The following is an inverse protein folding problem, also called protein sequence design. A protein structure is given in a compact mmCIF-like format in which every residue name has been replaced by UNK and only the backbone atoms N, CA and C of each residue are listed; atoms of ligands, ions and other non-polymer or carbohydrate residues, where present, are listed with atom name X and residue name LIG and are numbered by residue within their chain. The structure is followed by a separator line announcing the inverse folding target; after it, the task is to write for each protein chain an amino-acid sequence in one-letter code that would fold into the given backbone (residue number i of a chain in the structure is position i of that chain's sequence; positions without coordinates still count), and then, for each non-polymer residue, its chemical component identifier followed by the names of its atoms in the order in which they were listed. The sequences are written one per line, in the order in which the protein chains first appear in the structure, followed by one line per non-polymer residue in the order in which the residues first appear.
data_IF_030761440232
#
_entry.id   IF_030761440232
#
_cell.length_a   1.000
_cell.length_b   1.000
_cell.length_c   1.000
_cell.angle_alpha   90.00
_cell.angle_beta   90.00
_cell.angle_gamma   90.00
#
_symmetry.space_group_name_H-M   'P 1'
#
loop_
_entity.id
_entity.type
_entity.pdbx_description
1 polymer ?
#
# COMPACT_ATOMS: atom_id res chain seq x y z
N UNK A 1 3.14 -28.73 12.12
CA UNK A 1 4.33 -27.88 12.64
C UNK A 1 3.59 -26.56 12.91
N UNK A 2 2.80 -26.09 11.74
CA UNK A 2 2.38 -24.27 11.66
C UNK A 2 0.84 -24.55 12.64
N UNK A 3 0.18 -25.74 12.17
CA UNK A 3 -0.98 -25.60 12.41
C UNK A 3 -1.06 -26.36 13.54
N UNK A 4 -0.13 -26.36 14.44
CA UNK A 4 -0.30 -26.87 15.85
C UNK A 4 0.03 -25.68 16.77
N UNK A 5 0.89 -25.18 16.28
CA UNK A 5 1.55 -23.34 16.68
C UNK A 5 0.61 -22.68 16.80
N UNK A 6 -0.49 -23.01 15.50
CA UNK A 6 -1.51 -21.64 15.68
C UNK A 6 -2.67 -22.50 16.83
N UNK A 7 -3.20 -23.42 16.81
CA UNK A 7 -3.22 -24.32 18.02
C UNK A 7 -3.15 -23.86 19.17
N UNK A 8 -2.34 -24.48 19.89
CA UNK A 8 -1.59 -23.78 20.42
C UNK A 8 -1.42 -22.21 21.45
N UNK A 9 -1.44 -21.98 20.37
CA UNK A 9 -1.64 -20.22 20.58
C UNK A 9 -3.07 -19.46 21.30
N UNK A 10 -3.86 -20.10 20.42
CA UNK A 10 -5.30 -20.14 20.77
C UNK A 10 -5.98 -20.53 21.47
N UNK A 11 -5.69 -21.82 22.25
CA UNK A 11 -6.04 -22.15 23.29
C UNK A 11 -5.40 -21.57 24.33
N UNK A 12 -4.07 -21.18 24.41
CA UNK A 12 -3.35 -20.53 25.60
C UNK A 12 -4.10 -19.01 25.65
N UNK A 13 -4.46 -18.46 24.02
CA UNK A 13 -5.35 -17.33 24.54
C UNK A 13 -6.56 -17.47 25.29
N UNK A 14 -7.40 -18.38 24.86
CA UNK A 14 -8.57 -18.74 25.44
C UNK A 14 -8.37 -18.82 26.51
N UNK A 15 -7.51 -19.80 27.61
CA UNK A 15 -7.31 -19.75 28.57
C UNK A 15 -6.76 -18.48 29.50
N UNK A 16 -6.45 -17.75 29.12
CA UNK A 16 -5.56 -16.59 29.68
C UNK A 16 -7.05 -15.98 29.81
N UNK A 17 -7.58 -15.90 29.09
CA UNK A 17 -8.41 -14.71 28.97
C UNK A 17 -9.71 -14.95 29.81
N UNK A 18 -10.25 -16.57 29.46
CA UNK A 18 -10.96 -17.06 30.51
C UNK A 18 -10.83 -16.49 32.35
N UNK A 19 -8.88 -17.11 32.36
CA UNK A 19 -8.92 -16.59 33.56
C UNK A 19 -8.97 -15.01 34.32
N UNK A 20 -9.21 -13.90 33.24
CA UNK A 20 -8.82 -12.93 33.13
C UNK A 20 -10.47 -12.70 33.40
N UNK A 21 -11.47 -13.57 32.69
CA UNK A 21 -13.13 -12.72 32.15
C UNK A 21 -13.50 -13.62 33.60
N UNK A 22 -13.20 -14.45 34.14
CA UNK A 22 -13.96 -15.51 35.68
C UNK A 22 -12.96 -14.95 36.74
N UNK A 23 -11.80 -13.57 36.79
CA UNK A 23 -11.32 -12.63 38.05
C UNK A 23 -10.10 -13.74 38.73
N UNK A 24 -10.27 -14.72 38.15
CA UNK A 24 -9.01 -15.54 38.37
C UNK A 24 -7.31 -14.83 38.32
N UNK A 25 -7.28 -14.21 37.30
CA UNK A 25 -6.34 -13.44 36.94
C UNK A 25 -6.58 -11.56 37.46
N UNK A 26 -6.59 -11.14 38.38
CA UNK A 26 -7.37 -9.67 39.17
C UNK A 26 -6.73 -8.49 38.56
N UNK A 27 -5.27 -8.59 38.07
CA UNK A 27 -4.63 -7.54 38.08
C UNK A 27 -3.07 -7.80 37.36
N UNK A 28 -2.55 -6.76 36.47
CA UNK A 28 -1.78 -6.70 35.73
C UNK A 28 -0.04 -7.76 35.91
N UNK A 29 -0.02 -7.65 36.80
CA UNK A 29 0.87 -8.15 37.72
C UNK A 29 1.48 -9.45 37.68
N UNK A 30 -0.29 -10.28 37.81
CA UNK A 30 -0.64 -11.63 37.71
C UNK A 30 -0.51 -12.13 36.39
N UNK A 31 -1.22 -11.24 35.90
CA UNK A 31 -1.18 -11.90 34.67
C UNK A 31 0.68 -11.24 33.37
N UNK A 32 1.36 -10.97 34.06
CA UNK A 32 2.56 -10.55 33.87
C UNK A 32 3.66 -11.68 34.82
N UNK A 33 2.99 -12.16 35.35
CA UNK A 33 3.87 -13.33 36.21
C UNK A 33 3.52 -15.05 35.06
N UNK A 34 1.74 -15.30 34.65
CA UNK A 34 1.72 -16.20 34.04
C UNK A 34 2.31 -16.09 32.57
N UNK A 35 2.17 -14.95 32.13
CA UNK A 35 2.50 -14.57 31.07
C UNK A 35 4.51 -15.36 31.08
N UNK A 36 5.17 -14.62 31.77
CA UNK A 36 6.28 -15.44 32.18
C UNK A 36 6.67 -16.89 32.36
N UNK A 37 5.52 -17.68 32.58
CA UNK A 37 5.84 -18.74 32.91
C UNK A 37 5.58 -19.62 31.99
N UNK A 38 4.94 -18.91 31.14
CA UNK A 38 4.66 -19.85 29.76
C UNK A 38 5.60 -19.41 28.90
N UNK A 39 6.59 -19.07 29.47
CA UNK A 39 7.83 -17.90 28.17
C UNK A 39 7.52 -17.14 27.04
N UNK A 40 5.99 -16.27 27.56
CA UNK A 40 5.87 -15.49 26.91
C UNK A 40 6.58 -13.79 26.63
N UNK A 41 6.79 -13.70 25.68
CA UNK A 41 7.47 -12.39 24.93
C UNK A 41 6.29 -11.51 25.64
N UNK A 42 6.39 -10.36 26.29
CA UNK A 42 5.90 -9.23 25.67
C UNK A 42 5.91 -8.24 24.65
N UNK A 43 4.59 -8.21 23.63
CA UNK A 43 5.11 -7.37 22.46
C UNK A 43 4.48 -6.16 22.91
N UNK A 44 3.67 -5.84 23.85
CA UNK A 44 2.36 -4.35 24.22
C UNK A 44 2.17 -4.49 25.50
N UNK A 45 2.31 -3.96 26.05
CA UNK A 45 1.67 -3.56 27.53
C UNK A 45 0.47 -2.48 27.38
N UNK A 46 -0.48 -2.40 26.65
CA UNK A 46 -1.71 -1.71 26.71
C UNK A 46 -2.45 -1.01 28.12
N UNK A 47 -3.38 -0.44 28.15
CA UNK A 47 -4.06 -0.15 29.17
C UNK A 47 -5.39 -1.33 29.46
N UNK A 48 -5.71 -1.65 28.38
CA UNK A 48 -7.10 -2.02 28.98
C UNK A 48 -6.13 -4.02 27.73
N UNK A 49 -5.16 -3.98 27.83
CA UNK A 49 -4.77 -5.20 27.05
C UNK A 49 -3.38 -5.64 27.09
N UNK A 50 -2.74 -6.72 27.03
CA UNK A 50 -1.51 -7.01 26.54
C UNK A 50 -1.48 -8.16 25.37
N UNK A 51 -0.33 -7.60 24.48
CA UNK A 51 0.12 -8.78 23.47
C UNK A 51 1.22 -9.84 23.75
N UNK A 52 1.32 -10.87 23.35
CA UNK A 52 2.43 -11.85 23.59
C UNK A 52 2.64 -12.78 22.52
N UNK A 53 4.07 -12.25 22.31
CA UNK A 53 4.84 -13.74 21.44
C UNK A 53 4.76 -14.99 21.97
N UNK A 54 4.50 -15.94 21.00
CA UNK A 54 4.92 -17.50 22.01
C UNK A 54 6.49 -17.99 21.09
N UNK A 55 7.01 -18.70 21.39
CA UNK A 55 8.27 -19.12 21.22
C UNK A 55 8.23 -19.68 19.62
N UNK A 56 7.39 -19.98 19.24
CA UNK A 56 6.56 -20.73 17.52
C UNK A 56 6.67 -19.02 17.10
N UNK A 57 6.40 -17.87 17.46
CA UNK A 57 6.48 -16.77 16.57
C UNK A 57 5.36 -16.26 16.11
N UNK A 58 4.21 -17.41 16.84
CA UNK A 58 2.66 -16.90 17.05
C UNK A 58 2.69 -15.55 17.74
N UNK A 59 1.50 -14.13 17.39
CA UNK A 59 1.22 -13.82 18.64
C UNK A 59 -0.35 -13.45 19.20
N UNK A 60 -0.56 -13.78 20.09
CA UNK A 60 -2.10 -13.34 20.64
C UNK A 60 -2.16 -12.12 21.62
N UNK A 61 -3.61 -11.67 21.72
CA UNK A 61 -4.39 -10.43 22.79
C UNK A 61 -5.08 -11.02 23.52
N UNK A 62 -5.13 -10.41 24.89
CA UNK A 62 -5.68 -11.01 25.50
C UNK A 62 -6.36 -8.91 26.60
N UNK A 63 -7.78 -9.22 26.86
CA UNK A 63 -8.27 -8.16 27.39
C UNK A 63 -8.74 -7.96 28.76
N UNK A 64 -8.37 -6.79 29.43
CA UNK A 64 -8.69 -6.79 30.57
C UNK A 64 -8.80 -5.35 31.01
N UNK A 65 -9.63 -5.44 32.42
CA UNK A 65 -9.95 -4.08 32.63
C UNK A 65 -10.10 -3.76 34.38
N UNK A 66 -8.46 -4.00 34.46
CA UNK A 66 -7.83 -3.76 35.28
C UNK A 66 -7.64 -2.68 36.48
N UNK A 67 -8.12 -1.15 35.82
CA UNK A 67 -8.30 -0.01 36.42
C UNK A 67 -6.66 0.36 36.91
N UNK A 68 -5.89 -0.20 36.56
CA UNK A 68 -4.79 0.29 37.41
C UNK A 68 -3.78 1.39 36.74
N UNK A 69 -4.55 2.08 35.45
CA UNK A 69 -3.60 2.73 34.76
C UNK A 69 -5.04 3.99 34.70
N UNK A 70 -4.56 5.64 35.00
CA UNK A 70 -5.51 6.07 34.85
C UNK A 70 -5.67 6.48 33.51
N UNK A 71 -7.15 6.74 33.50
CA UNK A 71 -8.02 6.44 31.66
C UNK A 71 -7.27 7.36 31.06
N UNK A 72 -6.65 7.46 30.00
CA UNK A 72 -5.89 8.03 28.88
C UNK A 72 -7.12 9.15 28.41
N UNK A 73 -7.38 10.15 28.69
CA UNK A 73 -8.69 10.98 28.02
C UNK A 73 -8.54 10.92 27.01
N UNK A 74 -9.74 10.36 26.29
CA UNK A 74 -9.67 9.72 25.30
C UNK A 74 -9.91 11.39 24.89
N UNK A 75 -8.47 11.67 23.62
CA UNK A 75 -8.30 12.34 22.68
C UNK A 75 -9.50 12.45 21.80
N UNK A 76 -9.96 13.88 21.89
CA UNK A 76 -11.36 13.84 20.86
C UNK A 76 -10.74 13.26 19.59
N UNK A 77 -11.42 12.60 19.08
CA UNK A 77 -10.68 12.34 17.73
C UNK A 77 -11.17 13.62 16.94
N UNK A 78 -10.52 14.41 17.05
CA UNK A 78 -10.90 15.66 16.10
C UNK A 78 -11.57 15.23 14.49
N UNK A 79 -12.70 15.52 14.39
CA UNK A 79 -13.23 15.06 13.50
C UNK A 79 -11.90 15.14 11.75
N UNK A 80 -11.80 14.00 12.09
CA UNK A 80 -10.83 13.54 10.68
C UNK A 80 -11.12 14.09 9.34
N UNK A 81 -11.18 15.42 9.41
CA UNK A 81 -11.45 15.83 7.91
C UNK A 81 -10.92 15.09 6.63
N UNK A 82 -11.55 14.14 6.30
CA UNK A 82 -11.95 13.58 5.31
C UNK A 82 -10.86 14.68 3.77
N UNK A 83 -9.83 14.82 3.76
CA UNK A 83 -9.02 15.12 2.40
C UNK A 83 -9.78 14.65 0.97
N UNK A 84 -10.76 15.46 0.87
CA UNK A 84 -11.68 15.38 -0.08
C UNK A 84 -10.75 15.38 -1.39
N UNK A 85 -10.47 14.13 -1.72
CA UNK A 85 -9.31 14.19 -2.81
C UNK A 85 -10.08 14.93 -3.86
N UNK A 86 -9.76 15.43 -4.94
CA UNK A 86 -10.18 16.26 -6.37
C UNK A 86 -10.13 14.97 -7.08
N UNK A 87 -9.42 13.32 -6.79
CA UNK A 87 -8.88 12.68 -7.98
C UNK A 87 -7.82 12.10 -7.44
N UNK A 88 -6.82 11.38 -8.26
CA UNK A 88 -6.22 10.29 -7.98
C UNK A 88 -5.22 10.65 -9.45
N UNK A 89 -3.66 10.27 -8.92
CA UNK A 89 -2.84 10.39 -10.36
C UNK A 89 -2.33 8.68 -10.47
N UNK A 90 -3.01 8.53 -11.78
CA UNK A 90 -2.62 7.09 -12.41
C UNK A 90 -1.18 7.38 -12.52
N UNK A 91 -0.25 6.36 -12.61
CA UNK A 91 1.19 6.26 -12.71
C UNK A 91 1.39 4.56 -12.89
N UNK A 92 2.92 4.83 -13.62
CA UNK A 92 3.50 3.34 -13.65
C UNK A 92 4.75 3.22 -13.42
N UNK A 93 5.15 2.16 -12.59
CA UNK A 93 6.53 1.87 -12.37
C UNK A 93 7.09 1.26 -13.38
N UNK A 94 7.97 1.34 -14.06
CA UNK A 94 8.60 0.61 -15.48
C UNK A 94 10.13 -0.13 -15.03
N UNK A 95 10.32 -0.95 -15.72
CA UNK A 95 11.44 -1.61 -16.15
C UNK A 95 11.69 -2.28 -17.02
N UNK A 96 12.98 -1.74 -17.86
CA UNK A 96 13.44 -2.59 -19.48
C UNK A 96 14.72 -3.18 -19.05
N UNK A 97 14.85 -4.16 -19.67
CA UNK A 97 16.03 -4.88 -19.92
C UNK A 97 16.79 -4.20 -21.24
N UNK A 98 18.44 -4.28 -20.78
CA UNK A 98 19.07 -3.35 -21.53
C UNK A 98 18.88 -3.85 -23.15
N UNK A 99 18.62 -4.82 -23.72
CA UNK A 99 18.15 -5.32 -24.89
C UNK A 99 16.89 -5.07 -25.34
N UNK A 100 15.89 -4.01 -24.18
CA UNK A 100 15.06 -3.80 -24.91
C UNK A 100 13.69 -4.84 -25.03
N UNK A 101 14.45 -6.55 -24.64
CA UNK A 101 13.35 -7.29 -25.11
C UNK A 101 12.33 -7.67 -24.33
N UNK A 102 13.02 -7.48 -22.85
CA UNK A 102 11.90 -7.75 -21.73
C UNK A 102 11.86 -6.35 -20.76
N UNK A 103 10.42 -6.39 -20.49
CA UNK A 103 10.09 -5.03 -19.72
C UNK A 103 8.86 -5.72 -19.03
N UNK A 104 9.23 -4.58 -17.85
CA UNK A 104 7.97 -5.18 -16.68
C UNK A 104 7.42 -3.74 -16.03
N UNK A 105 6.14 -3.98 -15.45
CA UNK A 105 5.45 -2.23 -14.84
C UNK A 105 4.34 -3.22 -13.69
N UNK A 106 4.47 -2.16 -12.79
CA UNK A 106 3.42 -1.60 -12.03
C UNK A 106 2.69 -0.21 -12.48
N UNK A 107 1.13 -0.72 -12.53
CA UNK A 107 0.42 0.84 -12.38
C UNK A 107 -0.22 0.61 -10.64
N UNK A 108 0.07 1.90 -10.79
CA UNK A 108 -1.45 2.58 -9.25
C UNK A 108 -1.61 3.37 -9.73
N UNK A 109 -2.39 3.75 -8.25
CA UNK A 109 -3.11 5.23 -8.10
C UNK A 109 -2.49 5.76 -6.59
N UNK A 110 -2.30 7.19 -6.70
CA UNK A 110 -1.94 7.68 -5.98
C UNK A 110 -2.57 9.26 -5.70
N UNK A 111 -3.23 9.89 -4.30
CA UNK A 111 -3.94 10.97 -3.96
C UNK A 111 -2.40 11.86 -3.87
N UNK A 112 -1.60 11.12 -3.35
CA UNK A 112 -0.22 12.02 -3.42
C UNK A 112 1.19 10.71 -3.87
N UNK A 113 1.52 11.50 -5.01
CA UNK A 113 2.72 10.84 -5.77
C UNK A 113 4.07 10.78 -5.01
N UNK A 114 4.83 11.63 -4.40
CA UNK A 114 5.63 11.76 -3.76
C UNK A 114 5.45 10.86 -2.52
N UNK A 115 4.81 10.83 -1.91
CA UNK A 115 4.25 10.04 -0.50
C UNK A 115 4.70 8.48 -1.05
N UNK A 116 3.78 8.54 -2.45
CA UNK A 116 3.57 7.08 -2.73
C UNK A 116 4.59 6.28 -3.18
N UNK A 117 5.32 7.05 -4.17
CA UNK A 117 7.15 7.11 -4.63
C UNK A 117 7.89 6.75 -3.17
N UNK A 118 7.97 7.33 -2.62
CA UNK A 118 8.38 7.26 -1.45
C UNK A 118 8.68 5.51 -0.55
N UNK A 119 7.16 5.39 -0.47
CA UNK A 119 6.88 4.11 -0.10
C UNK A 119 7.47 3.26 -1.26
N UNK A 120 7.16 2.96 -2.11
CA UNK A 120 7.84 2.25 -3.29
C UNK A 120 9.10 1.84 -3.15
N UNK A 121 10.05 3.02 -2.69
CA UNK A 121 11.40 3.28 -2.78
C UNK A 121 11.72 2.37 -1.15
N UNK A 122 11.07 2.92 -0.22
CA UNK A 122 11.65 2.35 1.18
C UNK A 122 10.71 1.68 2.08
N UNK A 123 9.87 0.76 1.43
CA UNK A 123 8.54 0.15 1.92
C UNK A 123 8.34 -0.92 1.82
N UNK A 124 9.38 -1.39 0.98
CA UNK A 124 8.81 -2.65 -0.23
C UNK A 124 8.63 -4.02 1.03
N UNK A 125 7.53 -4.92 0.93
CA UNK A 125 7.15 -5.61 1.55
C UNK A 125 6.68 -6.82 0.54
N UNK A 126 7.61 -8.09 0.65
CA UNK A 126 7.01 -9.26 0.15
C UNK A 126 5.69 -9.48 0.02
N UNK A 127 5.19 -10.17 -1.54
CA UNK A 127 3.96 -10.00 -1.75
C UNK A 127 2.89 -9.03 -1.89
N UNK A 128 3.03 -7.64 -1.83
CA UNK A 128 2.37 -6.43 -1.88
C UNK A 128 2.95 -5.31 -2.26
N UNK A 129 2.07 -4.87 -3.24
CA UNK A 129 2.72 -3.35 -4.35
C UNK A 129 3.50 -4.35 -5.27
N UNK A 130 4.55 -3.17 -6.00
CA UNK A 130 5.08 -3.39 -6.68
C UNK A 130 6.38 -3.89 -6.34
N UNK A 131 6.42 -4.88 -5.03
CA UNK A 131 7.33 -5.85 -4.50
C UNK A 131 8.13 -6.79 -5.92
N UNK A 132 7.14 -7.55 -6.34
CA UNK A 132 7.37 -8.17 -7.59
C UNK A 132 8.01 -7.54 -8.34
N UNK A 133 8.08 -6.27 -9.20
CA UNK A 133 8.60 -5.43 -10.31
C UNK A 133 9.93 -5.72 -9.82
N UNK A 134 10.41 -5.14 -7.66
CA UNK A 134 11.73 -4.81 -7.59
C UNK A 134 12.30 -5.95 -7.50
N UNK A 135 11.96 -7.34 -7.76
CA UNK A 135 12.70 -8.74 -7.93
C UNK A 135 12.61 -8.69 -9.36
N UNK A 136 11.99 -8.13 -10.19
CA UNK A 136 12.36 -8.40 -11.36
C UNK A 136 13.72 -7.55 -12.18
N UNK A 137 13.35 -6.27 -11.38
CA UNK A 137 14.31 -5.22 -12.11
C UNK A 137 15.43 -5.75 -11.58
N UNK A 138 15.70 -6.06 -9.97
CA UNK A 138 16.81 -6.51 -9.94
C UNK A 138 17.87 -7.99 -10.40
N UNK A 139 17.31 -9.01 -10.90
CA UNK A 139 17.05 -10.00 -11.71
C UNK A 139 17.80 -9.32 -13.25
N UNK A 140 17.10 -8.47 -13.73
CA UNK A 140 17.38 -8.26 -14.86
C UNK A 140 19.00 -6.95 -14.85
N UNK A 141 19.00 -7.03 -13.91
CA UNK A 141 20.32 -5.41 -13.61
C UNK A 141 19.64 -4.08 -14.04
N UNK A 142 18.36 -3.76 -13.74
CA UNK A 142 17.97 -2.55 -14.46
C UNK A 142 17.37 -1.61 -13.44
N UNK A 143 17.01 -0.71 -13.69
CA UNK A 143 16.09 0.53 -12.56
C UNK A 143 15.30 0.60 -13.22
N UNK A 144 14.52 1.20 -11.65
CA UNK A 144 13.19 1.40 -12.63
C UNK A 144 12.58 2.74 -12.18
N UNK A 145 12.06 3.29 -13.35
CA UNK A 145 11.61 4.37 -13.84
C UNK A 145 10.51 4.71 -13.30
N UNK A 146 9.74 5.70 -13.53
CA UNK A 146 8.56 6.47 -12.74
C UNK A 146 7.91 7.25 -13.76
N UNK A 147 6.93 6.81 -14.47
CA UNK A 147 6.41 7.91 -15.28
C UNK A 147 4.22 8.27 -14.46
N UNK A 148 3.98 9.58 -15.08
CA UNK A 148 2.51 9.91 -14.48
C UNK A 148 1.80 9.91 -15.39
N UNK A 149 0.77 8.94 -16.08
CA UNK A 149 -0.03 8.37 -17.06
C UNK A 149 -0.97 9.39 -17.31
N UNK A 150 -1.79 9.64 -15.76
CA UNK A 150 -2.85 10.41 -16.54
C UNK A 150 -3.71 10.68 -14.63
N UNK A 151 -4.63 12.00 -14.82
CA UNK A 151 -5.31 12.02 -13.73
C UNK A 151 -6.77 11.98 -13.53
N UNK A 152 -7.02 10.92 -12.63
CA UNK A 152 -8.43 10.48 -12.98
C UNK A 152 -9.27 11.49 -11.65
N UNK A 153 -10.61 12.08 -12.12
CA UNK A 153 -10.74 13.29 -11.60
C UNK A 153 -11.50 12.17 -10.76
N UNK A 154 -12.24 12.82 -9.37
CA UNK A 154 -13.08 12.22 -8.78
C UNK A 154 -13.04 11.33 -7.60
N UNK A 155 -13.60 9.98 -7.53
CA UNK A 155 -13.56 9.05 -6.61
C UNK A 155 -13.10 7.94 -6.63
N UNK A 156 -12.08 7.21 -5.63
CA UNK A 156 -11.50 5.95 -5.74
C UNK A 156 -11.72 4.49 -7.07
N UNK A 157 -13.35 4.85 -7.04
CA UNK A 157 -13.83 3.92 -8.42
C UNK A 157 -13.29 4.12 -9.55
N UNK A 158 -13.32 5.25 -9.55
CA UNK A 158 -12.66 5.81 -11.06
C UNK A 158 -11.49 5.71 -11.06
N UNK A 159 -10.74 6.18 -9.85
CA UNK A 159 -9.21 5.58 -10.10
C UNK A 159 -8.80 4.13 -10.48
N UNK A 160 -9.78 3.44 -10.15
CA UNK A 160 -9.65 1.80 -10.40
C UNK A 160 -10.39 1.67 -11.92
N UNK A 161 -10.88 1.99 -12.20
CA UNK A 161 -11.32 1.95 -13.47
C UNK A 161 -10.04 2.21 -14.53
N UNK A 162 -9.66 3.73 -14.39
CA UNK A 162 -8.13 4.00 -15.06
C UNK A 162 -6.70 3.20 -14.84
N UNK A 163 -6.84 2.85 -13.47
CA UNK A 163 -5.66 1.45 -13.31
C UNK A 163 -6.25 0.65 -13.58
N UNK A 164 -7.20 -0.16 -14.24
CA UNK A 164 -6.99 -1.15 -14.82
C UNK A 164 -7.06 -0.91 -16.48
N UNK A 165 -7.57 0.14 -16.68
CA UNK A 165 -7.14 0.50 -18.09
C UNK A 165 -5.83 0.42 -18.37
N UNK A 166 -5.01 1.57 -18.26
CA UNK A 166 -3.70 1.42 -17.70
C UNK A 166 -2.88 0.32 -17.92
N UNK A 167 -3.05 -0.96 -17.06
CA UNK A 167 -2.83 -1.69 -16.58
C UNK A 167 -2.52 -2.87 -18.23
N UNK A 168 -4.22 -2.94 -18.81
CA UNK A 168 -4.41 -3.27 -19.88
C UNK A 168 -3.50 -3.33 -21.20
N UNK A 169 -3.48 -1.55 -21.16
CA UNK A 169 -2.76 -0.94 -22.36
C UNK A 169 -1.64 -1.35 -22.13
N UNK A 170 -0.87 -1.55 -20.80
CA UNK A 170 0.88 -1.92 -20.84
C UNK A 170 0.79 -3.47 -20.84
N UNK A 171 -0.05 -4.50 -20.67
CA UNK A 171 -0.38 -5.71 -20.82
C UNK A 171 -0.22 -6.09 -22.51
N UNK A 172 -0.88 -5.32 -23.08
CA UNK A 172 -1.43 -5.58 -24.46
C UNK A 172 -0.25 -4.66 -25.75
N UNK A 173 0.74 -3.99 -24.98
CA UNK A 173 2.20 -3.69 -25.02
C UNK A 173 2.75 -4.73 -25.14
N UNK A 174 2.96 -6.01 -24.27
CA UNK A 174 4.27 -6.90 -23.94
C UNK A 174 4.64 -6.51 -22.45
N UNK A 175 4.30 -5.02 -21.85
CA UNK A 175 4.72 -5.27 -20.44
C UNK A 175 4.50 -6.46 -19.72
N UNK A 176 5.60 -7.16 -18.77
CA UNK A 176 5.20 -8.38 -17.57
C UNK A 176 4.25 -7.76 -16.65
N UNK A 177 3.38 -8.16 -16.03
CA UNK A 177 3.05 -7.13 -14.80
C UNK A 177 3.17 -8.25 -13.48
N UNK A 178 4.17 -8.87 -12.96
CA UNK A 178 4.52 -9.31 -11.69
C UNK A 178 3.62 -9.07 -10.47
N UNK A 179 2.71 -10.11 -10.07
CA UNK A 179 1.94 -10.07 -8.86
C UNK A 179 1.04 -9.28 -9.32
N UNK A 180 0.35 -8.98 -10.60
CA UNK A 180 -0.79 -8.26 -10.81
C UNK A 180 -2.14 -8.69 -10.05
N UNK A 181 -1.88 -10.53 -10.68
CA UNK A 181 -2.94 -11.21 -9.95
C UNK A 181 -3.79 -10.40 -7.92
N UNK A 182 -2.34 -10.41 -7.31
CA UNK A 182 -2.62 -9.77 -6.14
C UNK A 182 -3.20 -8.39 -5.94
N UNK A 183 -3.13 -7.74 -7.11
CA UNK A 183 -3.65 -6.32 -6.99
C UNK A 183 -5.39 -6.33 -6.96
N UNK A 184 -6.23 -6.97 -7.14
CA UNK A 184 -7.59 -7.51 -7.54
C UNK A 184 -7.76 -7.84 -8.51
N UNK A 185 -9.12 -7.28 -8.72
CA UNK A 185 -9.94 -7.86 -10.26
C UNK A 185 -10.52 -6.56 -10.64
N UNK A 186 -9.36 -5.73 -11.03
CA UNK A 186 -9.33 -4.20 -11.51
C UNK A 186 -9.84 -4.85 -13.06
N UNK A 187 -11.04 -3.25 -12.99
CA UNK A 187 -11.67 -3.35 -14.53
C UNK A 187 -11.18 -3.17 -15.65
N UNK A 188 -11.75 -4.04 -16.85
CA UNK A 188 -10.53 -3.95 -17.95
C UNK A 188 -11.32 -2.97 -18.91
N UNK A 189 -11.68 -2.05 -19.01
CA UNK A 189 -12.60 -1.06 -20.37
C UNK A 189 -11.81 -1.00 -21.40
N UNK A 190 -12.47 -1.05 -22.57
CA UNK A 190 -11.84 -1.18 -23.40
C UNK A 190 -11.69 0.58 -24.03
N UNK A 191 -12.12 1.24 -23.87
CA UNK A 191 -11.65 2.81 -23.59
C UNK A 191 -12.25 3.62 -22.43
N UNK A 192 -11.69 4.84 -22.23
CA UNK A 192 -11.50 5.99 -21.93
C UNK A 192 -11.70 7.02 -22.13
N UNK A 193 -12.40 8.18 -21.54
CA UNK A 193 -12.46 9.52 -22.69
C UNK A 193 -10.77 9.76 -22.26
N UNK A 194 -10.54 10.92 -23.68
CA UNK A 194 -9.56 11.43 -23.98
C UNK A 194 -7.91 10.41 -23.45
N UNK A 195 -7.92 9.31 -23.46
CA UNK A 195 -7.28 8.29 -23.09
C UNK A 195 -6.45 7.32 -24.59
N UNK A 196 -5.66 7.41 -24.70
CA UNK A 196 -4.97 6.54 -25.82
C UNK A 196 -5.17 4.76 -25.52
N UNK A 197 -5.85 4.71 -27.24
CA UNK A 197 -6.15 2.73 -27.37
C UNK A 197 -4.93 2.22 -27.06
N UNK A 198 -3.71 2.65 -26.99
CA UNK A 198 -2.67 1.93 -27.19
C UNK A 198 -1.61 2.79 -25.77
N UNK A 199 -0.48 1.88 -25.53
CA UNK A 199 0.26 2.32 -24.77
C UNK A 199 1.64 3.22 -25.58
N UNK A 200 1.26 4.46 -24.88
CA UNK A 200 2.24 5.55 -25.29
C UNK A 200 3.67 5.54 -25.47
N UNK A 201 4.15 4.42 -25.95
CA UNK A 201 5.55 3.99 -26.05
C UNK A 201 6.68 5.02 -25.87
N UNK A 202 6.77 6.22 -26.81
CA UNK A 202 7.49 7.34 -26.95
C UNK A 202 7.44 8.12 -25.63
N UNK A 203 6.09 8.60 -25.18
CA UNK A 203 5.74 9.55 -24.50
C UNK A 203 6.33 8.63 -23.34
N UNK A 204 6.20 7.54 -22.84
CA UNK A 204 6.32 6.93 -21.57
C UNK A 204 7.95 7.35 -21.42
N UNK A 205 8.58 6.79 -22.55
CA UNK A 205 9.93 6.62 -22.31
C UNK A 205 10.58 8.13 -22.23
N UNK A 206 10.01 9.24 -22.92
CA UNK A 206 10.55 11.03 -23.10
C UNK A 206 10.31 10.82 -21.19
N UNK A 207 9.40 10.45 -20.73
CA UNK A 207 9.17 11.37 -19.32
C UNK A 207 8.82 10.34 -18.59
N UNK A 208 9.57 8.99 -18.44
CA UNK A 208 10.47 8.33 -17.40
C UNK A 208 11.44 9.12 -16.86
N UNK A 209 11.64 8.75 -15.34
CA UNK A 209 12.35 9.09 -14.48
C UNK A 209 12.86 8.27 -13.40
N UNK A 210 14.20 8.06 -13.09
CA UNK A 210 14.39 6.94 -12.33
C UNK A 210 13.67 7.12 -10.78
N UNK A 211 13.33 6.26 -10.27
CA UNK A 211 12.37 6.36 -9.15
C UNK A 211 13.31 6.80 -8.20
N UNK A 212 14.58 6.70 -7.73
CA UNK A 212 15.53 7.32 -7.19
C UNK A 212 15.52 8.53 -7.07
N UNK A 213 15.70 9.26 -7.96
CA UNK A 213 15.93 10.58 -8.83
C UNK A 213 14.78 11.61 -8.42
N UNK A 214 13.71 10.46 -8.59
CA UNK A 214 12.39 10.94 -7.80
C UNK A 214 11.98 11.58 -6.52
N UNK A 215 12.84 10.46 -6.04
CA UNK A 215 12.45 10.09 -4.76
C UNK A 215 13.24 10.86 -3.88
N UNK A 216 15.05 10.94 -4.21
CA UNK A 216 15.80 11.57 -3.62
C UNK A 216 15.70 13.25 -3.89
N UNK A 217 15.74 13.23 -4.89
CA UNK A 217 15.89 14.76 -5.64
C UNK A 217 14.27 15.67 -5.59
N UNK A 218 13.29 15.10 -5.06
CA UNK A 218 11.79 15.09 -4.59
C UNK A 218 11.38 15.71 -5.84
N UNK A 219 11.74 15.22 -7.15
CA UNK A 219 11.25 15.43 -8.64
C UNK A 219 9.49 15.24 -8.47
N UNK A 220 8.43 15.66 -9.20
CA UNK A 220 7.27 15.52 -9.84
C UNK A 220 7.41 15.59 -11.02
N UNK A 221 7.22 14.16 -11.59
CA UNK A 221 7.28 13.48 -13.22
C UNK A 221 5.79 14.49 -13.82
N UNK A 222 6.04 15.17 -14.85
CA UNK A 222 5.02 14.89 -16.14
C UNK A 222 3.92 14.14 -16.48
N UNK A 223 2.73 14.80 -16.14
CA UNK A 223 1.83 14.26 -16.30
C UNK A 223 1.47 13.83 -17.93
N UNK A 224 1.62 12.84 -18.75
CA UNK A 224 1.24 12.44 -20.08
C UNK A 224 -0.11 12.49 -20.64
N UNK A 225 -1.14 12.44 -20.19
CA UNK A 225 -2.41 12.61 -20.43
C UNK A 225 -2.86 13.80 -19.38
N UNK A 226 -2.89 15.01 -20.02
CA UNK A 226 -3.57 16.20 -19.06
C UNK A 226 -4.50 16.80 -19.51
N UNK A 227 -5.78 16.94 -19.02
CA UNK A 227 -6.83 17.98 -19.44
C UNK A 227 -6.30 19.74 -19.18
N UNK A 228 -5.70 20.53 -19.76
CA UNK A 228 -5.80 21.93 -20.08
C UNK A 228 -7.07 22.22 -20.26
N UNK A 229 -8.04 22.55 -19.17
CA UNK A 229 -9.09 23.18 -18.81
C UNK A 229 -9.00 24.65 -18.82
N UNK A 230 -8.20 25.20 -19.81
CA UNK A 230 -8.05 26.85 -20.11
C UNK A 230 -7.98 27.11 -21.34
N UNK A 231 -8.68 27.06 -22.08
CA UNK A 231 -9.04 27.85 -23.08
C UNK A 231 -11.35 28.14 -23.18
N UNK A 232 -11.39 29.17 -22.52
CA UNK A 232 -12.03 30.52 -23.20
C UNK A 232 -11.50 31.57 -22.08
N UNK A 233 -11.37 32.84 -22.49
CA UNK A 233 -11.97 33.55 -23.44
C UNK A 233 -10.45 34.58 -23.94
N UNK A 234 -10.49 34.15 -25.28
CA UNK A 234 -9.87 35.44 -26.77
C UNK A 234 -11.50 35.69 -27.45
N UNK A 235 -11.25 36.94 -27.90
CA UNK A 235 -12.44 37.17 -28.97
C UNK A 235 -13.32 38.17 -27.83
N UNK A 236 -14.12 38.99 -28.07
CA UNK A 236 -13.02 40.07 -28.94
C UNK A 236 -13.19 41.54 -28.17
N UNK A 237 -12.17 42.31 -28.79
CA UNK A 237 -12.46 43.93 -28.58
C UNK A 237 -12.58 44.39 -30.38
N UNK A 238 -13.59 44.94 -30.91
CA UNK A 238 -14.00 45.76 -31.85
C UNK A 238 -15.15 46.16 -31.39
#
# INVERSE_FOLDING_TARGET
MQREAIEQALALKSSMQAAIDTGEIENRQQLMELAASHNLAVTRNGIDYAGFMCASGKRFRVHFNFNDRPVKEKRVKGERKRKITTGFWIYALIAQSKSGQRKACYVGQAADLRKRFREHLHRQREGHGSYALFRWAAQEQVDIQAVVLTWAPGTQSNATHFEGYWLQRAENAGFETPDAHKWGKLPRPDSLPDQPLLWPTTEVQKSAISLIEVVMQKLTPQVLCFKDELNTTSFASQ
#
